data_IF_517572385926
#
_entry.id   IF_517572385926
#
_cell.length_a   1.000
_cell.length_b   1.000
_cell.length_c   1.000
_cell.angle_alpha   90.00
_cell.angle_beta   90.00
_cell.angle_gamma   90.00
#
_symmetry.space_group_name_H-M   'P 1'
#
loop_
_entity.id
_entity.type
_entity.pdbx_description
1 polymer ?
#
# COMPACT_ATOMS: atom_id res chain seq x y z
N UNK A 1 -0.29 32.36 -11.62
CA UNK A 1 0.73 31.33 -12.07
C UNK A 1 1.22 30.83 -10.89
N UNK A 2 0.11 30.24 -10.06
CA UNK A 2 1.03 29.69 -8.75
C UNK A 2 0.18 28.04 -8.70
N UNK A 3 0.22 27.74 -9.85
CA UNK A 3 -0.88 26.61 -9.78
C UNK A 3 0.68 25.15 -9.80
N UNK A 4 0.79 24.08 -9.39
CA UNK A 4 1.14 23.33 -9.06
C UNK A 4 1.24 22.16 -9.95
N UNK A 5 0.17 22.33 -10.67
CA UNK A 5 -0.61 21.27 -11.76
C UNK A 5 0.57 21.69 -13.25
N UNK A 6 1.21 20.65 -13.95
CA UNK A 6 1.63 21.24 -14.83
C UNK A 6 1.89 19.62 -15.60
N UNK A 7 0.62 19.07 -16.40
CA UNK A 7 0.99 17.32 -17.12
C UNK A 7 2.11 17.54 -18.12
N UNK A 8 3.12 18.88 -18.57
CA UNK A 8 3.74 18.54 -19.38
C UNK A 8 5.35 17.86 -18.46
N UNK A 9 5.30 18.27 -17.19
CA UNK A 9 6.43 17.57 -16.26
C UNK A 9 6.37 16.29 -16.25
N UNK A 10 4.69 15.38 -16.42
CA UNK A 10 5.15 13.94 -16.19
C UNK A 10 5.09 13.26 -17.53
N UNK A 11 4.76 14.13 -18.56
CA UNK A 11 5.27 13.08 -20.25
C UNK A 11 6.04 12.51 -19.89
N UNK A 12 5.77 11.27 -21.11
CA UNK A 12 6.73 10.11 -21.02
C UNK A 12 7.41 9.99 -22.40
N UNK A 13 6.56 10.79 -23.66
CA UNK A 13 6.85 10.97 -25.03
C UNK A 13 8.22 11.42 -25.37
N UNK A 14 9.19 12.29 -24.69
CA UNK A 14 10.25 12.87 -25.20
C UNK A 14 11.89 12.21 -24.13
N UNK A 15 12.70 11.66 -24.82
CA UNK A 15 14.05 10.74 -24.17
C UNK A 15 14.19 11.82 -22.91
N UNK A 16 14.22 12.97 -22.49
CA UNK A 16 14.20 14.11 -21.49
C UNK A 16 13.08 14.16 -20.25
N UNK A 17 12.58 12.62 -19.76
CA UNK A 17 11.57 12.63 -18.63
C UNK A 17 12.21 13.00 -17.53
N UNK A 18 11.06 13.60 -16.91
CA UNK A 18 11.98 13.89 -15.19
C UNK A 18 12.10 12.45 -14.31
N UNK A 19 11.85 10.99 -14.65
CA UNK A 19 12.13 9.62 -14.23
C UNK A 19 12.10 8.70 -14.78
N UNK A 20 12.94 7.60 -15.20
CA UNK A 20 12.51 6.77 -15.91
C UNK A 20 11.82 5.56 -15.25
N UNK A 21 11.80 4.66 -15.82
CA UNK A 21 11.07 3.12 -15.38
C UNK A 21 11.88 2.57 -13.96
N UNK A 22 12.86 2.70 -14.22
CA UNK A 22 14.23 1.98 -13.46
C UNK A 22 13.93 2.89 -11.88
N UNK A 23 13.68 4.10 -12.05
CA UNK A 23 13.70 5.12 -10.59
C UNK A 23 12.13 4.39 -10.01
N UNK A 24 11.24 3.97 -11.19
CA UNK A 24 9.69 3.51 -10.09
C UNK A 24 10.24 2.65 -9.59
N UNK A 25 10.79 1.63 -10.24
CA UNK A 25 11.07 0.18 -9.44
C UNK A 25 12.46 0.51 -8.16
N UNK A 26 13.10 1.32 -8.58
CA UNK A 26 13.87 2.05 -7.13
C UNK A 26 13.05 1.98 -6.13
N UNK A 27 12.45 2.97 -6.28
CA UNK A 27 11.28 3.60 -5.17
C UNK A 27 10.24 2.45 -4.73
N UNK A 28 9.73 1.79 -5.69
CA UNK A 28 8.92 0.22 -4.98
C UNK A 28 10.04 -0.84 -4.08
N UNK A 29 10.90 -1.16 -4.27
CA UNK A 29 11.95 -1.98 -3.57
C UNK A 29 12.07 -1.00 -2.19
N UNK A 30 12.37 0.20 -2.08
CA UNK A 30 12.62 0.53 -0.72
C UNK A 30 11.40 0.42 -0.06
N UNK A 31 10.28 0.11 -0.07
CA UNK A 31 9.07 -0.84 0.58
C UNK A 31 8.70 -1.91 0.96
N UNK A 32 9.97 -2.90 0.60
CA UNK A 32 9.77 -4.15 0.76
C UNK A 32 9.72 -4.55 2.51
N UNK A 33 10.83 -3.99 3.13
CA UNK A 33 11.17 -4.09 4.17
C UNK A 33 10.17 -3.90 5.40
N UNK A 34 9.05 -2.83 5.17
CA UNK A 34 7.89 -1.99 5.92
C UNK A 34 6.73 -2.83 5.56
N UNK A 35 6.54 -3.13 4.38
CA UNK A 35 5.59 -4.63 3.61
C UNK A 35 5.62 -5.81 4.24
N UNK A 36 7.00 -6.08 4.39
CA UNK A 36 7.49 -7.59 5.45
C UNK A 36 6.90 -7.65 6.67
N UNK A 37 7.57 -6.36 7.54
CA UNK A 37 7.36 -6.36 9.04
C UNK A 37 5.23 -5.85 8.96
N UNK A 38 4.95 -5.21 8.25
CA UNK A 38 3.23 -5.21 8.45
C UNK A 38 2.61 -6.37 8.06
N UNK A 39 3.03 -7.29 7.20
CA UNK A 39 2.81 -9.05 7.33
C UNK A 39 2.80 -9.50 8.49
N UNK A 40 3.95 -9.29 9.34
CA UNK A 40 4.47 -10.07 9.92
C UNK A 40 3.49 -9.46 11.20
N UNK A 41 3.21 -8.04 11.52
CA UNK A 41 1.97 -7.66 12.24
C UNK A 41 1.23 -7.83 12.27
N UNK A 42 0.53 -7.85 10.95
CA UNK A 42 -1.23 -8.81 10.80
C UNK A 42 -1.08 -10.12 11.07
N UNK A 43 -0.33 -11.02 11.31
CA UNK A 43 -0.30 -12.34 11.65
C UNK A 43 -0.18 -12.46 13.15
N UNK A 44 0.74 -11.67 14.45
CA UNK A 44 0.59 -11.45 15.68
C UNK A 44 -0.41 -10.65 15.72
N UNK A 45 -1.31 -9.89 15.36
CA UNK A 45 -2.75 -9.21 15.28
C UNK A 45 -3.92 -10.35 15.68
N UNK A 46 -3.57 -11.26 14.56
CA UNK A 46 -4.33 -11.99 14.43
C UNK A 46 -4.08 -13.42 15.35
N UNK A 47 -2.79 -13.79 15.85
CA UNK A 47 -2.64 -14.75 16.87
C UNK A 47 -3.06 -13.90 18.10
N UNK A 48 -2.91 -13.01 18.52
CA UNK A 48 -3.17 -11.96 19.60
C UNK A 48 -5.22 -12.18 19.86
N UNK A 49 -5.61 -12.28 18.93
CA UNK A 49 -7.03 -12.31 18.91
C UNK A 49 -7.77 -11.14 18.60
N UNK A 50 -6.88 -9.89 17.90
CA UNK A 50 -7.08 -8.83 17.86
C UNK A 50 -7.57 -8.25 16.52
N UNK A 51 -7.26 -9.68 15.30
CA UNK A 51 -7.86 -9.54 14.05
C UNK A 51 -8.49 -11.21 13.65
N UNK A 52 -9.25 -11.25 13.05
CA UNK A 52 -10.16 -12.48 12.37
C UNK A 52 -8.98 -12.87 11.21
N UNK A 53 -8.52 -14.63 11.09
CA UNK A 53 -8.26 -14.34 10.27
C UNK A 53 -9.75 -14.85 8.79
N UNK A 54 -9.50 -14.03 7.61
CA UNK A 54 -10.63 -13.71 6.73
C UNK A 54 -9.98 -14.42 5.09
N UNK A 55 -10.83 -15.05 4.63
CA UNK A 55 -10.21 -15.71 3.22
C UNK A 55 -11.13 -15.15 2.53
N UNK A 56 -11.62 -14.06 2.50
CA UNK A 56 -12.67 -13.50 1.58
C UNK A 56 -12.10 -11.91 1.48
N UNK A 57 -11.42 -11.53 1.60
CA UNK A 57 -10.29 -10.49 1.57
C UNK A 57 -8.86 -10.97 1.53
N UNK A 58 -8.31 -12.20 2.11
CA UNK A 58 -6.97 -12.56 1.91
C UNK A 58 -5.83 -11.55 2.68
N UNK A 59 -6.55 -11.37 4.02
CA UNK A 59 -6.40 -10.35 4.91
C UNK A 59 -6.96 -10.34 6.37
N UNK A 60 -6.36 -10.84 7.40
CA UNK A 60 -7.03 -10.61 8.87
C UNK A 60 -8.01 -9.65 8.92
N UNK A 61 -9.19 -9.69 9.43
CA UNK A 61 -9.74 -8.83 9.57
C UNK A 61 -10.72 -7.86 11.13
N UNK A 62 -11.02 -7.08 11.12
CA UNK A 62 -11.18 -6.52 12.70
C UNK A 62 -12.93 -7.34 12.58
N UNK A 63 -13.37 -7.36 13.52
CA UNK A 63 -14.64 -8.07 13.99
C UNK A 63 -15.65 -6.36 13.89
N UNK A 64 -16.58 -6.57 13.29
CA UNK A 64 -17.52 -5.80 12.94
C UNK A 64 -18.72 -5.83 14.44
N UNK A 65 -18.35 -4.87 15.37
CA UNK A 65 -18.89 -4.88 16.39
C UNK A 65 -20.43 -4.97 16.43
N UNK A 66 -20.69 -3.92 14.84
CA UNK A 66 -22.19 -3.34 14.68
C UNK A 66 -23.16 -4.97 14.48
N UNK A 67 -22.60 -5.97 13.40
CA UNK A 67 -23.29 -7.14 13.70
C UNK A 67 -23.64 -8.14 14.95
N UNK A 68 -22.86 -7.76 15.80
CA UNK A 68 -22.76 -8.77 17.06
C UNK A 68 -24.23 -8.22 18.00
N UNK A 69 -25.00 -7.02 17.76
CA UNK A 69 -26.28 -6.27 18.77
C UNK A 69 -27.58 -6.82 17.95
N UNK A 70 -27.72 -7.29 16.51
CA UNK A 70 -28.69 -7.87 16.17
C UNK A 70 -29.06 -9.47 16.35
#
# INVERSE_FOLDING_TARGET
>A
DNLTYKAERLTMEKGDSMFSAEDRIGQLTMRNLDITDTRDKLFGYAQSGLLTASSATGLPQVENLENKAK
#
